data_IF_421931079501
#
_entry.id   IF_421931079501
#
_cell.length_a   1.000
_cell.length_b   1.000
_cell.length_c   1.000
_cell.angle_alpha   90.00
_cell.angle_beta   90.00
_cell.angle_gamma   90.00
#
_symmetry.space_group_name_H-M   'P 1'
#
loop_
_entity.id
_entity.type
_entity.pdbx_description
1 polymer ?
#
# COMPACT_ATOMS: atom_id res chain seq x y z
N UNK A 1 8.37 -13.69 -13.33
CA UNK A 1 8.35 -12.72 -12.61
C UNK A 1 7.20 -11.79 -12.37
N UNK A 2 6.84 -11.22 -11.52
CA UNK A 2 6.40 -9.89 -11.08
C UNK A 2 6.49 -8.70 -12.07
N UNK A 3 5.81 -8.01 -12.90
CA UNK A 3 6.20 -7.08 -13.96
C UNK A 3 5.63 -5.89 -12.78
N UNK A 4 5.88 -4.78 -12.61
CA UNK A 4 6.26 -3.34 -11.92
C UNK A 4 6.06 -2.20 -12.76
N UNK A 5 5.22 -1.75 -13.34
CA UNK A 5 5.51 -0.32 -14.18
C UNK A 5 4.83 0.67 -12.99
N UNK A 6 5.86 1.54 -12.42
CA UNK A 6 5.96 2.87 -11.29
C UNK A 6 6.24 3.93 -12.04
N UNK A 7 5.10 5.21 -11.69
CA UNK A 7 5.25 6.62 -12.00
C UNK A 7 6.56 6.36 -11.78
N UNK A 8 7.92 7.34 -12.39
CA UNK A 8 8.98 7.68 -12.41
C UNK A 8 9.08 9.38 -11.67
N UNK A 9 9.62 9.58 -10.66
CA UNK A 9 9.79 11.07 -10.39
C UNK A 9 11.03 11.50 -11.12
N UNK A 10 11.75 10.64 -12.12
CA UNK A 10 12.36 11.25 -12.80
C UNK A 10 11.81 12.48 -14.08
N UNK A 11 11.02 11.23 -14.38
CA UNK A 11 10.23 11.58 -15.90
C UNK A 11 8.91 12.34 -15.47
N UNK A 12 8.51 12.03 -14.49
CA UNK A 12 7.21 12.91 -13.72
C UNK A 12 7.71 14.33 -13.06
N UNK A 13 7.68 15.17 -13.37
CA UNK A 13 7.69 16.50 -12.36
C UNK A 13 6.68 16.71 -11.67
N UNK A 14 6.50 15.80 -10.34
CA UNK A 14 5.57 15.78 -9.18
C UNK A 14 6.15 17.16 -7.96
N UNK A 15 7.79 17.24 -8.10
CA UNK A 15 7.90 19.00 -7.55
C UNK A 15 7.78 20.08 -8.12
N UNK A 16 7.33 20.13 -9.39
CA UNK A 16 6.92 21.53 -9.92
C UNK A 16 5.61 21.39 -10.15
N UNK A 17 5.08 20.62 -10.04
CA UNK A 17 3.26 20.67 -10.87
C UNK A 17 2.80 20.24 -9.58
N UNK A 18 2.92 20.11 -8.35
CA UNK A 18 2.49 19.45 -7.48
C UNK A 18 2.55 17.69 -7.35
N UNK A 19 2.23 17.18 -6.13
CA UNK A 19 1.57 15.96 -5.96
C UNK A 19 0.46 15.85 -5.18
N UNK A 20 -0.44 14.62 -5.30
CA UNK A 20 -1.17 14.07 -4.62
C UNK A 20 -0.68 13.28 -3.32
N UNK A 21 -1.55 13.44 -2.24
CA UNK A 21 -0.58 12.58 -0.96
C UNK A 21 -1.90 11.80 -0.25
N UNK A 22 -1.59 10.89 0.39
CA UNK A 22 -2.36 9.61 1.01
C UNK A 22 -2.39 10.44 2.51
N UNK A 23 -3.32 10.42 3.23
CA UNK A 23 -3.77 10.66 4.94
C UNK A 23 -4.24 9.29 5.61
N UNK A 24 -3.15 9.17 6.27
CA UNK A 24 -3.21 7.62 7.26
C UNK A 24 -4.38 7.97 7.68
N UNK A 25 -5.47 6.62 8.01
CA UNK A 25 -6.22 6.58 8.52
C UNK A 25 -6.09 7.38 10.62
N UNK A 26 -5.13 7.55 11.08
CA UNK A 26 -4.93 7.73 12.35
C UNK A 26 -4.83 9.27 12.36
N UNK A 27 -4.08 10.22 11.39
CA UNK A 27 -4.27 11.33 10.72
C UNK A 27 -5.88 12.10 10.69
N UNK A 28 -6.10 11.10 9.93
CA UNK A 28 -7.62 11.69 9.50
C UNK A 28 -8.91 11.45 10.77
N UNK A 29 -8.65 10.51 11.80
CA UNK A 29 -9.31 10.86 12.82
C UNK A 29 -9.33 11.69 13.62
N UNK A 30 -8.61 12.54 13.75
CA UNK A 30 -7.82 14.01 14.01
C UNK A 30 -7.91 14.99 13.58
N UNK A 31 -8.95 15.55 13.94
CA UNK A 31 -8.30 17.36 13.15
C UNK A 31 -7.79 17.98 13.48
N UNK A 32 -7.46 18.53 13.96
CA UNK A 32 -5.89 18.84 14.85
C UNK A 32 -4.91 18.33 13.73
N UNK A 33 -4.14 17.21 13.72
CA UNK A 33 -3.67 16.16 13.34
C UNK A 33 -4.03 16.28 11.97
N UNK A 34 -4.78 16.82 11.31
CA UNK A 34 -5.85 16.70 9.72
C UNK A 34 -4.82 17.90 9.30
N UNK A 35 -4.91 19.04 9.68
CA UNK A 35 -5.08 20.37 9.51
C UNK A 35 -3.65 20.61 9.45
N UNK A 36 -2.65 20.00 10.35
CA UNK A 36 -1.24 20.22 10.44
C UNK A 36 -0.68 19.46 9.66
N UNK A 37 -1.47 18.00 9.20
CA UNK A 37 -0.62 17.35 8.34
C UNK A 37 -1.02 18.11 6.64
N UNK A 38 -2.12 18.64 6.43
CA UNK A 38 -2.29 19.22 5.33
C UNK A 38 -1.88 20.37 5.04
N UNK A 39 -1.34 21.14 5.91
CA UNK A 39 -0.30 22.37 5.64
C UNK A 39 0.58 21.92 5.67
N UNK A 40 1.43 20.75 5.95
CA UNK A 40 2.56 20.48 5.97
C UNK A 40 3.05 20.18 4.60
N UNK A 41 2.09 19.28 3.80
CA UNK A 41 1.68 18.88 2.64
C UNK A 41 1.81 20.02 1.59
N UNK A 42 1.12 21.60 1.71
CA UNK A 42 0.81 22.34 0.93
C UNK A 42 1.97 23.18 1.14
N UNK A 43 2.82 23.04 1.94
CA UNK A 43 4.65 23.84 2.13
C UNK A 43 5.51 23.26 1.74
N UNK A 44 5.17 22.00 1.48
CA UNK A 44 6.21 21.35 0.92
C UNK A 44 5.94 21.24 -0.53
N UNK A 45 5.02 21.42 -1.15
CA UNK A 45 4.81 21.71 -2.60
C UNK A 45 5.39 23.08 -2.85
N UNK A 46 5.06 23.63 -2.18
CA UNK A 46 5.25 25.12 -2.44
C UNK A 46 6.60 25.27 -2.32
N UNK A 47 7.77 24.79 -1.44
CA UNK A 47 8.98 24.72 -1.48
C UNK A 47 10.19 24.00 -2.27
N UNK A 48 9.12 22.28 -2.85
CA UNK A 48 9.75 22.46 -4.07
C UNK A 48 9.91 22.93 -5.04
N UNK A 49 8.48 23.71 -5.62
CA UNK A 49 8.31 24.13 -6.53
C UNK A 49 9.47 25.88 -6.29
N UNK A 50 9.23 26.57 -5.33
CA UNK A 50 10.43 27.54 -5.21
C UNK A 50 11.86 27.04 -5.90
N UNK A 51 12.31 25.92 -5.11
CA UNK A 51 13.22 25.56 -5.78
C UNK A 51 13.38 25.51 -6.77
N UNK A 52 12.88 24.84 -7.86
CA UNK A 52 13.12 24.57 -9.32
C UNK A 52 12.29 25.83 -10.17
N UNK A 53 11.80 26.54 -9.88
CA UNK A 53 11.61 28.31 -10.20
C UNK A 53 12.19 29.02 -10.01
N UNK A 54 12.38 29.43 -8.61
CA UNK A 54 13.20 30.80 -8.18
C UNK A 54 14.79 30.30 -8.09
N UNK A 55 15.34 29.27 -7.52
CA UNK A 55 16.72 28.50 -7.45
C UNK A 55 17.10 27.88 -8.85
N UNK A 56 16.57 27.42 -9.58
CA UNK A 56 17.26 26.68 -10.89
C UNK A 56 17.34 24.98 -10.61
N UNK A 57 17.14 24.76 -9.10
CA UNK A 57 17.29 23.27 -9.03
C UNK A 57 17.22 22.50 -10.03
N UNK A 58 17.55 21.66 -10.15
CA UNK A 58 17.15 20.47 -11.30
C UNK A 58 15.98 19.38 -10.68
N UNK A 59 15.07 19.07 -10.96
CA UNK A 59 13.95 18.45 -10.83
C UNK A 59 14.06 16.88 -10.06
N UNK A 60 14.94 16.15 -10.63
CA UNK A 60 15.42 15.18 -9.79
C UNK A 60 16.68 15.61 -8.46
N UNK A 61 16.73 16.71 -8.09
CA UNK A 61 17.90 17.18 -7.16
C UNK A 61 16.41 17.15 -5.82
N UNK A 62 15.33 18.09 -6.15
CA UNK A 62 14.21 18.45 -5.71
C UNK A 62 13.81 17.03 -5.47
N UNK A 63 13.37 16.27 -6.21
CA UNK A 63 12.84 15.21 -6.16
C UNK A 63 13.21 14.41 -4.67
N UNK A 64 13.78 14.97 -4.35
CA UNK A 64 14.75 13.98 -2.49
C UNK A 64 13.67 14.99 -1.64
N UNK A 65 13.19 15.98 -1.73
CA UNK A 65 12.32 16.76 -1.09
C UNK A 65 11.12 16.25 -0.86
N UNK A 66 10.80 15.33 -1.66
CA UNK A 66 8.87 14.89 -1.75
C UNK A 66 8.70 13.68 -0.09
N UNK A 67 7.72 13.98 -0.45
CA UNK A 67 7.35 12.87 0.77
C UNK A 67 6.77 11.63 0.81
N UNK A 68 7.07 11.06 1.89
CA UNK A 68 7.11 9.35 1.26
C UNK A 68 5.44 8.93 1.04
N UNK A 69 4.65 9.75 1.73
CA UNK A 69 2.83 9.55 1.22
C UNK A 69 2.60 10.31 0.56
N UNK A 70 3.77 10.75 -1.15
CA UNK A 70 2.97 10.93 -2.51
C UNK A 70 2.28 9.71 -2.67
N UNK A 71 1.38 10.15 -3.52
CA UNK A 71 0.82 9.13 -4.52
C UNK A 71 1.49 8.96 -5.72
N UNK A 72 1.98 7.74 -6.49
CA UNK A 72 2.16 7.16 -7.47
C UNK A 72 1.41 6.18 -7.98
N UNK A 73 1.02 6.44 -9.20
CA UNK A 73 0.22 4.86 -9.87
C UNK A 73 1.49 4.11 -10.07
N UNK A 74 0.73 2.94 -9.73
CA UNK A 74 1.79 1.57 -10.11
C UNK A 74 0.76 0.43 -10.71
N UNK A 75 1.27 -0.09 -12.11
CA UNK A 75 0.67 -1.50 -12.78
C UNK A 75 1.59 -2.24 -12.43
N UNK A 76 0.82 -3.50 -11.33
CA UNK A 76 1.73 -4.55 -10.88
C UNK A 76 1.20 -5.73 -11.37
N UNK A 77 1.70 -6.86 -12.59
CA UNK A 77 1.57 -7.55 -13.17
C UNK A 77 1.77 -9.11 -12.14
N UNK A 78 1.27 -9.86 -12.21
CA UNK A 78 1.64 -11.30 -10.85
C UNK A 78 0.56 -12.36 -11.74
N UNK A 79 1.48 -13.70 -11.54
CA UNK A 79 0.33 -15.10 -11.45
C UNK A 79 0.07 -15.10 -10.08
N UNK A 80 -0.92 -16.17 -10.24
CA UNK A 80 -2.08 -16.32 -8.82
C UNK A 80 -0.82 -16.96 -7.55
N UNK A 81 0.28 -17.15 -7.88
CA UNK A 81 0.74 -18.16 -6.54
C UNK A 81 1.47 -17.00 -6.18
N UNK A 82 1.98 -16.05 -6.48
CA UNK A 82 2.72 -14.94 -6.18
C UNK A 82 1.98 -13.82 -5.56
N UNK A 83 0.74 -13.99 -6.12
CA UNK A 83 -0.52 -12.56 -5.31
C UNK A 83 -1.24 -13.63 -4.12
N UNK A 84 -1.48 -14.60 -3.98
CA UNK A 84 -1.65 -15.50 -3.15
C UNK A 84 -0.31 -15.36 -1.92
N UNK A 85 0.89 -15.70 -1.93
CA UNK A 85 1.92 -15.66 -1.43
C UNK A 85 2.09 -13.83 -0.56
N UNK A 86 1.68 -12.97 -1.18
CA UNK A 86 1.41 -11.76 -0.66
C UNK A 86 0.67 -11.15 -0.08
N UNK A 87 -0.56 -12.37 -0.46
CA UNK A 87 -1.78 -11.72 0.15
C UNK A 87 -1.38 -12.19 1.76
N UNK A 88 -0.85 -13.81 2.12
CA UNK A 88 -0.95 -14.33 3.51
C UNK A 88 0.29 -12.84 4.34
N UNK A 89 1.00 -12.51 3.20
CA UNK A 89 1.88 -11.00 4.26
C UNK A 89 1.36 -10.02 4.50
N UNK A 90 0.43 -9.67 3.49
CA UNK A 90 -0.12 -8.01 3.74
C UNK A 90 -1.70 -8.09 4.27
N UNK A 91 -2.00 -8.86 4.57
CA UNK A 91 -3.54 -9.24 4.95
C UNK A 91 -3.08 -9.35 6.82
N UNK A 92 -2.15 -9.46 7.02
CA UNK A 92 -1.67 -9.81 8.20
C UNK A 92 -1.77 -8.32 8.74
N UNK A 93 -2.69 -8.12 10.22
CA UNK A 93 -3.15 -7.13 10.85
C UNK A 93 -1.44 -6.22 11.59
N UNK A 94 -0.11 -7.45 11.57
CA UNK A 94 1.04 -6.45 11.54
C UNK A 94 1.66 -5.38 9.90
N UNK A 95 0.73 -6.21 8.80
CA UNK A 95 1.34 -5.13 7.97
C UNK A 95 0.24 -4.02 7.52
N UNK A 96 1.17 -2.59 6.93
CA UNK A 96 0.82 -1.40 6.89
C UNK A 96 -0.73 -1.60 6.37
N UNK A 97 -1.03 -0.37 7.03
CA UNK A 97 -2.47 -0.06 6.41
C UNK A 97 -3.19 -0.21 5.31
N UNK A 98 -2.80 0.46 4.50
CA UNK A 98 -2.33 0.63 2.93
C UNK A 98 -2.75 -0.35 2.39
N UNK A 99 -1.56 -1.70 2.95
CA UNK A 99 -1.82 -2.60 2.12
C UNK A 99 -2.83 -4.11 2.08
N UNK A 100 -3.08 -3.33 3.70
CA UNK A 100 -4.27 -4.45 3.92
C UNK A 100 -5.78 -4.19 3.26
N UNK A 101 -5.73 -2.72 2.97
CA UNK A 101 -6.48 -1.84 2.64
C UNK A 101 -7.12 -2.54 0.88
N UNK A 102 -5.55 -2.54 0.17
CA UNK A 102 -5.20 -3.07 -0.71
C UNK A 102 -5.55 -4.87 -1.62
N UNK A 103 -5.38 -5.39 -0.60
CA UNK A 103 -5.57 -6.69 -0.23
C UNK A 103 -7.05 -7.12 -0.33
N UNK A 104 -7.27 -5.96 0.42
CA UNK A 104 -9.03 -6.34 0.76
C UNK A 104 -9.72 -5.94 -0.50
N UNK A 105 -9.33 -4.88 -1.14
CA UNK A 105 -10.36 -4.68 -1.99
C UNK A 105 -9.62 -5.69 -3.79
N UNK A 106 -8.53 -6.33 -3.84
CA UNK A 106 -8.82 -6.69 -4.38
C UNK A 106 -8.97 -8.77 -4.21
N UNK A 107 -9.39 -8.74 -2.56
CA UNK A 107 -10.19 -10.03 -2.26
C UNK A 107 -11.53 -9.86 -3.06
N UNK A 108 -12.19 -8.34 -2.76
CA UNK A 108 -13.56 -7.80 -3.23
C UNK A 108 -13.50 -8.43 -4.90
N UNK A 109 -12.45 -7.84 -5.52
CA UNK A 109 -12.69 -7.60 -6.96
C UNK A 109 -12.77 -9.16 -7.47
N UNK A 110 -11.70 -9.34 -7.09
CA UNK A 110 -11.60 -11.30 -7.67
C UNK A 110 -13.17 -12.36 -7.48
N UNK A 111 -13.65 -11.70 -5.98
CA UNK A 111 -15.43 -11.69 -5.48
C UNK A 111 -15.95 -11.78 -6.30
N UNK A 112 -16.29 -10.93 -6.73
CA UNK A 112 -17.21 -10.08 -7.71
C UNK A 112 -17.20 -10.82 -9.29
N UNK A 113 -15.78 -11.25 -9.66
CA UNK A 113 -15.65 -11.25 -11.13
C UNK A 113 -16.33 -12.54 -11.91
N UNK A 114 -16.05 -13.47 -10.80
CA UNK A 114 -16.31 -15.06 -11.06
C UNK A 114 -17.04 -15.88 -9.66
N UNK A 115 -17.57 -17.57 -10.10
CA UNK A 115 -17.81 -18.26 -9.21
C UNK A 115 -16.33 -19.05 -8.44
N UNK A 116 -15.49 -19.14 -9.32
CA UNK A 116 -14.17 -20.00 -9.19
C UNK A 116 -13.19 -18.56 -8.36
N UNK A 117 -13.15 -17.52 -9.12
CA UNK A 117 -12.47 -16.69 -8.62
C UNK A 117 -13.08 -15.97 -7.24
N UNK A 118 -14.72 -16.00 -7.04
CA UNK A 118 -14.85 -16.03 -4.82
C UNK A 118 -14.31 -17.47 -4.76
N UNK A 119 -14.12 -18.66 -4.80
CA UNK A 119 -14.04 -19.91 -4.11
C UNK A 119 -12.02 -19.39 -3.88
N UNK A 120 -11.11 -19.06 -4.53
CA UNK A 120 -10.25 -18.39 -4.72
C UNK A 120 -9.80 -17.13 -3.99
N UNK A 121 -10.83 -16.13 -3.91
CA UNK A 121 -10.86 -15.07 -2.87
C UNK A 121 -10.69 -15.54 -1.33
N UNK A 122 -12.32 -16.43 -1.11
CA UNK A 122 -12.39 -17.12 -0.08
C UNK A 122 -11.41 -18.12 0.99
N UNK A 123 -10.29 -18.87 -0.30
CA UNK A 123 -9.91 -19.84 0.66
C UNK A 123 -8.31 -19.90 0.23
N UNK A 124 -7.91 -18.66 -0.65
CA UNK A 124 -6.12 -18.89 -0.31
C UNK A 124 -5.77 -16.86 -0.36
N UNK A 125 -7.11 -16.24 -0.39
CA UNK A 125 -6.40 -14.59 0.03
C UNK A 125 -7.00 -14.78 1.70
N UNK A 126 -5.98 -14.26 2.29
CA UNK A 126 -6.48 -14.64 4.18
C UNK A 126 -4.74 -14.14 4.50
N UNK A 127 -4.96 -14.23 5.91
CA UNK A 127 -3.47 -14.00 7.09
C UNK A 127 -3.16 -15.06 7.04
N UNK A 128 -1.07 -14.89 7.09
CA UNK A 128 -0.83 -16.36 6.77
C UNK A 128 -1.03 -17.15 8.16
N UNK A 129 -1.47 -16.32 9.69
CA UNK A 129 -1.77 -17.05 10.30
C UNK A 129 -3.36 -18.25 10.17
N UNK A 130 -5.00 -17.42 9.51
CA UNK A 130 -5.85 -17.84 9.30
C UNK A 130 -5.22 -19.20 8.05
N UNK A 131 -4.50 -19.31 7.54
CA UNK A 131 -3.54 -20.41 5.94
C UNK A 131 -3.65 -21.38 7.18
N UNK A 132 -2.36 -21.37 8.03
CA UNK A 132 -1.97 -22.15 8.02
C UNK A 132 -1.97 -22.85 9.69
N UNK A 133 -3.03 -21.99 10.38
CA UNK A 133 -3.74 -22.11 11.46
C UNK A 133 -3.11 -21.91 12.86
N UNK A 134 -1.90 -21.05 12.91
CA UNK A 134 -0.62 -20.60 13.55
C UNK A 134 -0.37 -19.43 13.50
N UNK A 135 0.42 -18.50 14.15
CA UNK A 135 0.78 -17.05 13.59
C UNK A 135 2.48 -17.59 14.22
N UNK A 136 3.11 -17.32 13.19
CA UNK A 136 4.68 -17.71 12.94
C UNK A 136 5.30 -16.63 13.42
N UNK A 137 4.80 -15.00 13.79
CA UNK A 137 5.56 -13.68 14.35
C UNK A 137 5.76 -13.92 15.72
N UNK A 138 7.53 -13.70 15.41
CA UNK A 138 7.97 -13.01 17.11
C UNK A 138 6.81 -12.42 17.75
N UNK A 139 6.26 -11.61 17.14
CA UNK A 139 5.34 -10.61 18.31
C UNK A 139 3.81 -10.51 17.84
N UNK A 140 3.10 -11.56 17.99
CA UNK A 140 1.62 -11.71 17.21
C UNK A 140 1.33 -10.48 17.83
N UNK A 141 -0.26 -10.29 16.64
CA UNK A 141 -1.11 -9.17 16.80
C UNK A 141 -2.28 -9.55 17.96
N UNK A 142 -2.36 -10.87 18.43
CA UNK A 142 -3.18 -11.19 19.78
C UNK A 142 -4.20 -11.85 19.23
N UNK A 143 -4.53 -12.23 17.76
CA UNK A 143 -5.60 -12.24 16.63
C UNK A 143 -5.77 -13.99 16.96
N UNK A 144 -6.85 -14.32 17.65
CA UNK A 144 -7.14 -15.58 17.92
C UNK A 144 -6.95 -16.60 16.52
N UNK A 145 -6.17 -17.76 17.10
CA UNK A 145 -5.61 -18.33 15.11
C UNK A 145 -6.95 -20.19 15.68
N UNK A 146 -7.06 -20.57 14.58
CA UNK A 146 -7.73 -21.81 14.25
C UNK A 146 -7.91 -22.82 15.27
N UNK A 147 -6.36 -23.10 15.12
CA UNK A 147 -5.26 -24.36 15.56
C UNK A 147 -5.20 -25.06 14.07
N UNK A 148 -6.11 -25.17 13.58
CA UNK A 148 -6.09 -26.40 12.02
C UNK A 148 -5.81 -25.67 10.81
N UNK A 149 -5.10 -26.14 10.29
CA UNK A 149 -4.83 -25.23 8.85
C UNK A 149 -5.48 -25.27 7.68
N UNK A 150 -6.15 -24.37 7.13
CA UNK A 150 -7.77 -24.13 6.14
C UNK A 150 -7.38 -25.20 5.17
N UNK A 151 -6.44 -25.71 4.57
CA UNK A 151 -5.83 -26.28 3.63
C UNK A 151 -4.65 -27.12 3.91
N UNK A 152 -5.01 -28.76 3.53
CA UNK A 152 -3.92 -29.92 4.49
C UNK A 152 -2.46 -29.04 3.33
N UNK A 153 -1.36 -29.29 3.58
CA UNK A 153 -0.16 -29.52 3.19
C UNK A 153 -0.30 -30.31 1.90
N UNK A 154 0.72 -30.26 1.02
CA UNK A 154 0.37 -31.51 -0.16
C UNK A 154 1.04 -32.64 0.15
#
# INVERSE_FOLDING_TARGET
>A
PPTRLQSSTRYINYAGRGFDYIIPPSIQNNKEALEKYQALMAHINEECRALQEDYGIPKEDVANGLPLGMMASIVDKRNLRSLTEMSHQRMCNRAYWEYRQLFGDIRKALSEYSEEWRWIADNLFMPKCDYFGYCSETRPCGKPVSGVPKMPRP
#
